data_IF_667932608795
#
_entry.id   IF_667932608795
#
_cell.length_a   1.000
_cell.length_b   1.000
_cell.length_c   1.000
_cell.angle_alpha   90.00
_cell.angle_beta   90.00
_cell.angle_gamma   90.00
#
_symmetry.space_group_name_H-M   'P 1'
#
loop_
_entity.id
_entity.type
_entity.pdbx_description
1 polymer ?
#
# COMPACT_ATOMS: atom_id res chain seq x y z
N UNK A 1 4.17 31.41 -42.35
CA UNK A 1 2.78 30.82 -42.01
C UNK A 1 1.28 31.28 -42.69
N UNK A 2 1.68 32.62 -43.45
CA UNK A 2 0.23 33.47 -43.74
C UNK A 2 -0.03 32.93 -45.14
N UNK A 3 0.41 32.52 -45.97
CA UNK A 3 0.08 32.19 -47.16
C UNK A 3 -1.21 30.95 -47.02
N UNK A 4 -0.81 29.76 -46.35
CA UNK A 4 -2.00 28.95 -45.69
C UNK A 4 -2.87 28.99 -45.35
N UNK A 5 -2.62 30.36 -44.55
CA UNK A 5 -4.40 30.67 -43.64
C UNK A 5 -5.29 31.30 -44.34
N UNK A 6 -4.29 32.42 -45.48
CA UNK A 6 -4.76 33.24 -45.99
C UNK A 6 -5.94 32.27 -47.49
N UNK A 7 -5.49 30.96 -47.87
CA UNK A 7 -5.71 30.09 -48.62
C UNK A 7 -7.18 29.64 -48.23
N UNK A 8 -6.71 29.09 -46.80
CA UNK A 8 -7.91 28.56 -46.95
C UNK A 8 -9.03 29.01 -46.27
N UNK A 9 -8.78 30.43 -45.90
CA UNK A 9 -9.94 31.91 -45.27
C UNK A 9 -10.44 32.41 -46.20
N UNK A 10 -10.20 32.50 -47.28
CA UNK A 10 -10.21 33.92 -48.54
C UNK A 10 -11.21 33.03 -49.85
N UNK A 11 -11.53 31.56 -49.36
CA UNK A 11 -12.96 31.40 -49.71
C UNK A 11 -12.17 30.03 -51.16
N UNK A 12 -10.99 29.87 -51.76
CA UNK A 12 -9.70 29.97 -52.43
C UNK A 12 -9.91 27.78 -52.45
N UNK A 13 -10.41 27.48 -51.24
CA UNK A 13 -10.74 26.31 -50.83
C UNK A 13 -11.85 25.63 -51.67
N UNK A 14 -11.22 24.46 -52.13
CA UNK A 14 -11.98 23.74 -52.88
C UNK A 14 -12.86 22.57 -51.52
N UNK A 15 -14.01 22.23 -52.31
CA UNK A 15 -15.05 21.53 -51.17
C UNK A 15 -14.81 20.50 -50.71
N UNK A 16 -13.80 19.51 -51.38
CA UNK A 16 -12.78 18.53 -50.56
C UNK A 16 -11.76 19.00 -49.47
N UNK A 17 -11.12 20.15 -49.59
CA UNK A 17 -10.24 20.76 -48.80
C UNK A 17 -11.68 21.59 -47.24
N UNK A 18 -12.59 21.85 -48.28
CA UNK A 18 -13.26 22.73 -46.26
C UNK A 18 -14.19 20.90 -45.84
N UNK A 19 -14.33 19.82 -46.32
CA UNK A 19 -14.90 18.95 -45.68
C UNK A 19 -13.52 18.29 -44.91
N UNK A 20 -12.15 17.94 -45.60
CA UNK A 20 -11.32 17.54 -44.92
C UNK A 20 -11.40 18.30 -43.53
N UNK A 21 -11.00 19.46 -43.40
CA UNK A 21 -10.83 20.30 -42.65
C UNK A 21 -12.06 20.57 -41.45
N UNK A 22 -13.21 20.26 -42.41
CA UNK A 22 -14.34 20.47 -40.87
C UNK A 22 -13.91 18.76 -40.18
N UNK A 23 -13.75 17.69 -40.95
CA UNK A 23 -13.17 16.59 -40.44
C UNK A 23 -12.28 16.56 -39.06
N UNK A 24 -10.97 17.44 -39.58
CA UNK A 24 -9.83 17.51 -38.64
C UNK A 24 -10.22 18.28 -37.79
N UNK A 25 -10.82 19.18 -37.69
CA UNK A 25 -11.86 19.82 -36.80
C UNK A 25 -12.22 18.96 -35.71
N UNK A 26 -13.23 18.49 -36.12
CA UNK A 26 -13.97 17.39 -35.45
C UNK A 26 -13.15 16.52 -34.17
N UNK A 27 -11.99 15.53 -35.51
CA UNK A 27 -11.08 14.78 -34.69
C UNK A 27 -10.74 15.54 -33.74
N UNK A 28 -9.71 16.82 -33.46
CA UNK A 28 -9.29 17.38 -32.50
C UNK A 28 -10.11 17.49 -31.20
N UNK A 29 -11.31 18.27 -31.28
CA UNK A 29 -11.97 18.62 -30.71
C UNK A 29 -12.40 17.28 -29.84
N UNK A 30 -12.81 15.98 -30.53
CA UNK A 30 -13.44 14.74 -29.61
C UNK A 30 -11.84 14.31 -29.48
N UNK A 31 -11.06 14.08 -29.66
CA UNK A 31 -9.74 13.97 -28.81
C UNK A 31 -9.16 15.03 -28.01
N UNK A 32 -9.19 15.94 -28.07
CA UNK A 32 -9.61 17.00 -26.28
C UNK A 32 -10.72 16.85 -25.98
N UNK A 33 -11.28 16.35 -26.01
CA UNK A 33 -12.32 15.63 -25.02
C UNK A 33 -12.32 14.70 -24.08
N UNK A 34 -11.61 13.85 -24.75
CA UNK A 34 -11.03 12.41 -24.70
C UNK A 34 -9.84 12.74 -23.28
N UNK A 35 -8.68 13.32 -24.07
CA UNK A 35 -7.85 13.64 -23.24
C UNK A 35 -8.41 14.22 -21.61
N UNK A 36 -9.25 15.21 -21.58
CA UNK A 36 -9.85 15.49 -20.13
C UNK A 36 -10.35 14.79 -19.35
N UNK A 37 -11.35 13.75 -19.94
CA UNK A 37 -11.56 12.77 -19.42
C UNK A 37 -10.00 11.82 -18.89
N UNK A 38 -9.59 11.18 -19.98
CA UNK A 38 -8.43 10.59 -19.18
C UNK A 38 -7.55 11.15 -18.51
N UNK A 39 -7.59 12.34 -18.49
CA UNK A 39 -6.60 13.33 -17.62
C UNK A 39 -7.24 12.94 -15.96
N UNK A 40 -8.43 13.19 -15.62
CA UNK A 40 -9.86 12.86 -14.60
C UNK A 40 -9.29 11.68 -13.69
N UNK A 41 -9.97 11.17 -14.99
CA UNK A 41 -9.99 9.38 -14.57
C UNK A 41 -8.69 8.84 -13.98
N UNK A 42 -7.13 9.45 -14.24
CA UNK A 42 -6.04 9.36 -13.85
C UNK A 42 -5.44 9.87 -12.69
N UNK A 43 -6.21 11.32 -12.43
CA UNK A 43 -5.88 11.71 -11.27
C UNK A 43 -6.44 11.21 -10.19
N UNK A 44 -7.74 10.90 -10.10
CA UNK A 44 -8.74 9.90 -9.49
C UNK A 44 -8.00 8.38 -9.02
N UNK A 45 -7.33 7.74 -10.34
CA UNK A 45 -6.74 6.44 -10.16
C UNK A 45 -5.79 6.76 -9.03
N UNK A 46 -4.84 8.05 -9.15
CA UNK A 46 -3.67 8.55 -8.19
C UNK A 46 -3.88 8.83 -7.34
N UNK A 47 -5.04 9.32 -6.97
CA UNK A 47 -5.11 9.81 -5.05
C UNK A 47 -5.71 8.65 -4.79
N UNK A 48 -6.55 7.81 -5.51
CA UNK A 48 -7.39 6.31 -4.65
C UNK A 48 -5.99 5.71 -4.57
N UNK A 49 -5.04 5.40 -5.66
CA UNK A 49 -3.54 4.58 -5.30
C UNK A 49 -2.59 5.21 -4.02
N UNK A 50 -2.88 6.25 -3.74
CA UNK A 50 -1.92 7.19 -2.66
C UNK A 50 -2.56 6.95 -1.41
N UNK A 51 -4.03 6.80 -1.25
CA UNK A 51 -4.61 6.41 0.14
C UNK A 51 -4.73 5.27 0.20
N UNK A 52 -4.24 4.28 -0.44
CA UNK A 52 -4.71 2.85 -0.33
C UNK A 52 -3.35 2.35 0.35
N UNK A 53 -2.23 3.15 -0.31
CA UNK A 53 -0.79 2.93 0.15
C UNK A 53 -0.40 3.09 1.73
N UNK A 54 -0.99 4.11 1.65
CA UNK A 54 -0.88 5.12 3.13
C UNK A 54 -1.29 4.20 4.05
N UNK A 55 -2.57 3.78 3.58
CA UNK A 55 -3.63 2.53 4.95
C UNK A 55 -2.95 1.37 4.82
N UNK A 56 -1.91 0.78 3.96
CA UNK A 56 -1.16 -0.38 3.97
C UNK A 56 0.20 -0.06 4.74
N UNK A 57 0.45 1.09 4.70
CA UNK A 57 1.92 1.15 5.44
C UNK A 57 1.73 1.23 6.76
N UNK A 58 0.56 1.93 7.66
CA UNK A 58 0.39 1.98 8.55
C UNK A 58 -0.22 0.64 9.65
N UNK A 59 -0.81 -0.29 8.70
CA UNK A 59 -1.03 -1.30 8.97
C UNK A 59 0.16 -2.47 9.08
N UNK A 60 0.91 -2.49 7.83
CA UNK A 60 2.51 -2.80 7.88
C UNK A 60 3.16 -2.42 8.94
N UNK A 61 3.55 -1.49 9.62
CA UNK A 61 3.88 -0.60 10.53
C UNK A 61 3.22 -1.12 12.23
N UNK A 62 2.07 -1.39 12.20
CA UNK A 62 1.12 -2.00 13.53
C UNK A 62 1.39 -3.26 13.50
N UNK A 63 1.37 -3.89 12.44
CA UNK A 63 1.95 -5.54 12.36
C UNK A 63 3.15 -5.47 12.57
N UNK A 64 4.01 -5.01 12.15
CA UNK A 64 5.73 -5.08 12.24
C UNK A 64 6.09 -4.89 13.91
N UNK A 65 5.14 -4.10 14.48
CA UNK A 65 5.28 -3.67 16.07
C UNK A 65 4.98 -4.66 17.09
N UNK A 66 3.29 -5.05 16.72
CA UNK A 66 2.95 -6.52 17.21
C UNK A 66 3.82 -7.34 16.96
N UNK A 67 4.46 -7.81 16.26
CA UNK A 67 5.44 -8.88 15.76
C UNK A 67 6.66 -9.15 16.27
N UNK A 68 7.15 -7.18 16.80
CA UNK A 68 8.20 -7.36 17.22
C UNK A 68 8.33 -7.39 19.12
N UNK A 69 6.95 -7.01 19.23
CA UNK A 69 6.90 -7.10 20.83
C UNK A 69 6.74 -9.17 21.09
N UNK A 70 5.80 -9.76 20.43
CA UNK A 70 5.53 -10.73 20.42
C UNK A 70 7.25 -11.95 20.59
N UNK A 71 8.23 -11.18 19.80
CA UNK A 71 9.52 -11.93 19.22
C UNK A 71 10.12 -11.45 20.69
N UNK A 72 10.04 -10.32 21.53
CA UNK A 72 10.47 -9.87 22.62
C UNK A 72 10.29 -10.95 23.58
N UNK A 73 8.86 -11.01 23.96
CA UNK A 73 8.31 -12.06 24.70
C UNK A 73 8.34 -13.11 24.77
N UNK A 74 8.66 -14.03 23.64
CA UNK A 74 8.90 -15.25 23.40
C UNK A 74 9.91 -15.43 23.75
N UNK A 75 10.99 -14.61 23.27
CA UNK A 75 12.80 -14.91 23.93
C UNK A 75 12.48 -14.20 25.48
N UNK A 76 11.95 -13.92 26.01
CA UNK A 76 12.04 -13.16 27.43
C UNK A 76 11.86 -14.79 28.00
N UNK A 77 10.39 -15.42 27.90
CA UNK A 77 9.55 -16.46 27.98
C UNK A 77 10.52 -17.94 28.03
N UNK A 78 11.47 -17.57 26.90
CA UNK A 78 12.71 -19.01 26.24
C UNK A 78 13.92 -18.96 27.83
N UNK A 79 14.40 -17.59 28.23
CA UNK A 79 14.97 -17.38 29.24
C UNK A 79 14.79 -17.62 30.37
N UNK A 80 13.73 -17.61 30.86
CA UNK A 80 12.67 -17.71 32.05
C UNK A 80 12.56 -19.18 32.40
N UNK A 81 11.98 -19.67 31.38
CA UNK A 81 12.06 -21.57 31.33
C UNK A 81 13.37 -22.08 31.32
N UNK A 82 14.64 -21.32 31.01
CA UNK A 82 15.78 -22.06 31.06
C UNK A 82 16.05 -21.71 32.44
N UNK A 83 15.96 -20.49 32.96
CA UNK A 83 16.49 -20.01 34.49
C UNK A 83 15.99 -21.13 35.10
N UNK A 84 14.27 -21.66 34.88
CA UNK A 84 13.79 -21.89 35.79
C UNK A 84 14.39 -23.79 36.05
N UNK A 85 14.65 -24.46 34.75
CA UNK A 85 15.04 -25.37 34.59
C UNK A 85 16.78 -25.68 35.82
N UNK A 86 17.49 -24.64 36.01
CA UNK A 86 18.71 -24.64 36.86
C UNK A 86 18.44 -25.19 37.98
N UNK A 87 19.30 -25.99 38.84
CA UNK A 87 19.68 -26.13 40.24
C UNK A 87 19.59 -25.08 41.01
N UNK A 88 20.65 -23.99 40.80
CA UNK A 88 20.48 -22.52 41.57
C UNK A 88 19.01 -21.83 41.54
N UNK A 89 18.12 -21.93 40.55
CA UNK A 89 16.54 -21.61 41.03
C UNK A 89 15.83 -22.62 41.90
N UNK A 90 15.85 -23.89 41.28
CA UNK A 90 15.65 -24.78 42.29
C UNK A 90 15.52 -24.88 43.83
N UNK A 91 16.92 -24.49 43.91
CA UNK A 91 17.71 -24.10 45.44
C UNK A 91 17.41 -22.73 45.83
N UNK A 92 16.26 -21.60 45.20
CA UNK A 92 16.67 -20.27 45.80
C UNK A 92 15.49 -20.22 46.73
N UNK A 93 15.43 -19.09 47.44
CA UNK A 93 14.00 -18.85 48.69
C UNK A 93 12.80 -18.85 47.75
N UNK A 94 11.81 -18.92 48.58
CA UNK A 94 10.67 -19.32 48.33
C UNK A 94 9.98 -17.57 47.35
N UNK A 95 10.43 -16.80 48.26
CA UNK A 95 10.52 -15.51 47.37
C UNK A 95 10.96 -15.34 45.88
N UNK A 96 12.01 -15.55 45.88
CA UNK A 96 12.73 -15.73 44.57
C UNK A 96 12.01 -16.33 43.39
N UNK A 97 11.62 -17.70 43.78
CA UNK A 97 10.33 -18.66 43.07
C UNK A 97 9.39 -18.06 42.80
N UNK A 98 8.47 -17.29 43.80
CA UNK A 98 7.16 -17.14 43.52
C UNK A 98 7.09 -15.61 42.26
N UNK A 99 8.45 -15.31 42.73
CA UNK A 99 8.40 -13.82 41.88
C UNK A 99 8.57 -14.28 40.29
N UNK A 100 9.71 -15.11 39.77
CA UNK A 100 9.94 -15.47 38.35
C UNK A 100 8.66 -16.42 38.13
N UNK A 101 8.11 -17.42 39.19
CA UNK A 101 6.45 -17.95 38.28
C UNK A 101 5.38 -16.92 38.08
N UNK A 102 5.33 -15.87 39.05
CA UNK A 102 4.84 -14.72 39.05
C UNK A 102 5.19 -14.03 37.36
N UNK A 103 6.41 -13.76 37.14
CA UNK A 103 6.65 -12.99 36.40
C UNK A 103 6.26 -14.31 34.64
N UNK A 104 6.35 -15.25 34.89
CA UNK A 104 6.00 -16.33 33.70
C UNK A 104 5.03 -16.29 33.47
N UNK A 105 4.05 -16.27 34.23
CA UNK A 105 2.17 -16.22 34.25
C UNK A 105 1.86 -14.84 33.37
N UNK A 106 2.67 -13.65 34.13
CA UNK A 106 2.30 -12.44 33.16
C UNK A 106 2.73 -12.34 31.75
N UNK A 107 4.22 -12.51 31.55
CA UNK A 107 4.44 -12.97 30.07
C UNK A 107 3.29 -14.03 29.31
N UNK A 108 2.79 -14.86 29.74
CA UNK A 108 1.96 -15.61 28.99
C UNK A 108 0.55 -14.56 28.72
N UNK A 109 0.33 -14.49 29.52
CA UNK A 109 -0.98 -13.60 29.54
C UNK A 109 -0.63 -12.51 28.47
N UNK A 110 0.58 -11.82 28.52
CA UNK A 110 1.11 -10.58 27.86
C UNK A 110 0.68 -11.13 26.15
N UNK A 111 1.24 -11.94 26.04
CA UNK A 111 1.28 -13.07 25.32
C UNK A 111 0.19 -13.16 24.31
N UNK A 112 -0.91 -13.42 25.32
CA UNK A 112 -2.25 -13.48 24.57
C UNK A 112 -3.37 -12.24 24.29
N UNK A 113 -2.31 -11.46 24.80
CA UNK A 113 -3.14 -9.97 24.69
C UNK A 113 -3.01 -9.52 23.51
N UNK A 114 -1.39 -9.83 23.18
CA UNK A 114 -1.42 -9.81 21.59
C UNK A 114 -1.52 -9.65 20.87
N UNK A 115 -2.94 -11.08 21.00
CA UNK A 115 -3.58 -11.65 19.52
C UNK A 115 -4.40 -10.56 19.95
N UNK A 116 -4.76 -9.52 20.07
CA UNK A 116 -6.33 -8.52 19.76
C UNK A 116 -5.47 -7.75 18.12
N UNK A 117 -6.33 -8.59 17.12
CA UNK A 117 -6.11 -8.14 15.99
C UNK A 117 -5.58 -8.97 14.73
N UNK A 118 -6.76 -9.84 13.87
CA UNK A 118 -6.76 -10.78 13.30
C UNK A 118 -5.86 -10.71 12.30
N UNK A 119 -4.48 -11.88 11.77
CA UNK A 119 -3.47 -11.42 10.68
C UNK A 119 -4.73 -10.52 9.61
N UNK A 120 -4.81 -9.64 9.12
CA UNK A 120 -5.57 -9.18 7.78
C UNK A 120 -5.14 -10.41 6.82
N UNK A 121 -6.06 -10.77 6.20
CA UNK A 121 -5.93 -11.62 5.04
C UNK A 121 -4.40 -10.97 3.88
N UNK A 122 -3.48 -11.62 4.00
CA UNK A 122 -2.37 -11.43 2.84
C UNK A 122 -2.90 -11.94 1.54
N UNK A 123 -3.34 -10.42 0.38
CA UNK A 123 -3.80 -10.04 -0.43
C UNK A 123 -2.70 -10.23 -1.47
N UNK A 124 -2.60 -10.99 -2.24
CA UNK A 124 -1.24 -11.55 -3.43
C UNK A 124 -1.28 -9.67 -4.14
N UNK A 125 0.08 -9.79 -4.31
CA UNK A 125 0.40 -8.58 -4.88
C UNK A 125 0.37 -9.14 -6.37
N UNK A 126 -0.64 -7.96 -6.86
CA UNK A 126 -1.01 -8.25 -8.43
C UNK A 126 0.80 -7.83 -9.22
N UNK A 127 0.58 -8.81 -9.86
CA UNK A 127 1.88 -9.04 -10.91
C UNK A 127 1.94 -7.22 -11.36
N UNK A 128 2.54 -6.64 -10.92
CA UNK A 128 3.21 -5.56 -12.37
C UNK A 128 2.33 -5.43 -13.54
N UNK A 129 1.47 -4.63 -14.34
CA UNK A 129 1.66 -5.02 -16.11
C UNK A 129 2.65 -4.48 -16.81
N UNK A 130 3.29 -5.53 -17.46
CA UNK A 130 4.57 -5.28 -18.27
C UNK A 130 3.91 -4.46 -19.00
N UNK A 131 4.92 -3.28 -19.40
CA UNK A 131 4.35 -2.20 -20.59
C UNK A 131 4.85 -3.08 -22.06
N UNK A 132 3.84 -2.96 -22.77
CA UNK A 132 3.67 -3.42 -24.13
C UNK A 132 3.92 -2.55 -24.82
N UNK A 133 5.45 -2.46 -25.16
CA UNK A 133 5.98 -1.07 -26.28
C UNK A 133 5.58 -1.62 -27.59
N UNK A 134 4.20 -0.87 -27.66
CA UNK A 134 4.05 -0.36 -29.20
C UNK A 134 4.85 1.13 -30.12
#
# INVERSE_FOLDING_TARGET
>A
MSFIYNYFTNGNATPAELENTAALKAMIKDRKSVLKTEHKQCEGEYKQAVKDAEAEYERSKRQAKENMYRNILHAAQTEVDAIMATDVFANSDAKTRAKIEGFRAWMTTASTSCIGEEPLPSYPVEKKPELIAA
#
